data_IF_877695228511
#
_entry.id   IF_877695228511
#
_cell.length_a   1.000
_cell.length_b   1.000
_cell.length_c   1.000
_cell.angle_alpha   90.00
_cell.angle_beta   90.00
_cell.angle_gamma   90.00
#
_symmetry.space_group_name_H-M   'P 1'
#
loop_
_entity.id
_entity.type
_entity.pdbx_description
1 polymer ?
#
# COMPACT_ATOMS: atom_id res chain seq x y z
N UNK A 1 1.36 11.87 13.28
CA UNK A 1 0.92 11.60 12.02
C UNK A 1 0.10 10.57 12.24
N UNK A 2 -1.33 10.74 11.65
CA UNK A 2 -1.77 8.82 11.77
C UNK A 2 -2.13 8.48 10.61
N UNK A 3 -2.21 7.09 10.39
CA UNK A 3 -2.64 6.94 9.46
C UNK A 3 -3.76 5.58 8.93
N UNK A 4 -4.25 5.48 7.93
CA UNK A 4 -5.43 4.99 7.45
C UNK A 4 -4.82 3.72 6.33
N UNK A 5 -4.92 2.55 7.07
CA UNK A 5 -4.96 1.05 6.40
C UNK A 5 -6.18 0.59 5.80
N UNK A 6 -6.28 0.09 4.40
CA UNK A 6 -7.00 -0.54 3.25
C UNK A 6 -6.73 -1.59 3.14
N UNK A 7 -7.72 -2.35 3.95
CA UNK A 7 -7.93 -4.02 3.65
C UNK A 7 -7.54 -4.43 2.27
N UNK A 8 -7.14 -5.29 1.55
CA UNK A 8 -7.50 -5.75 0.70
C UNK A 8 -6.98 -7.19 0.21
N UNK A 9 -7.90 -8.03 -0.13
CA UNK A 9 -7.59 -9.56 -0.51
C UNK A 9 -6.11 -9.53 -1.46
N UNK A 10 -5.89 -8.87 -2.23
CA UNK A 10 -4.08 -9.38 -2.78
C UNK A 10 -3.78 -7.55 -2.75
N UNK A 11 -2.79 -7.54 -1.65
CA UNK A 11 -1.86 -6.84 -2.16
C UNK A 11 -0.81 -6.28 -3.27
N UNK A 12 -0.56 -7.40 -4.16
CA UNK A 12 0.11 -7.52 -5.24
C UNK A 12 -0.94 -6.60 -6.32
N UNK A 13 -2.51 -7.09 -6.51
CA UNK A 13 -3.02 -6.76 -7.57
C UNK A 13 -3.22 -5.23 -7.15
N UNK A 14 -4.31 -4.80 -6.29
CA UNK A 14 -4.18 -3.38 -5.88
C UNK A 14 -2.80 -2.66 -6.32
N UNK A 15 -1.71 -2.60 -5.87
CA UNK A 15 -0.68 -2.21 -5.96
C UNK A 15 -0.57 -1.70 -7.04
N UNK A 16 -0.35 -3.10 -8.02
CA UNK A 16 -0.61 -2.43 -10.01
C UNK A 16 -1.47 -1.76 -10.35
N UNK A 17 -3.15 -1.96 -9.74
CA UNK A 17 -4.47 -1.59 -10.48
C UNK A 17 -4.16 0.42 -9.94
N UNK A 18 -3.86 0.21 -8.37
CA UNK A 18 -3.24 1.91 -8.61
C UNK A 18 -2.16 2.62 -9.32
N UNK A 19 -0.81 1.64 -9.43
CA UNK A 19 0.05 2.45 -10.13
C UNK A 19 -0.74 2.84 -11.61
N UNK A 20 -1.38 2.13 -11.74
CA UNK A 20 -1.74 1.88 -13.53
C UNK A 20 -3.12 3.70 -13.38
N UNK A 21 -3.28 4.09 -12.06
CA UNK A 21 -4.04 5.55 -12.07
C UNK A 21 -3.17 6.64 -10.93
N UNK A 22 -1.42 6.18 -11.73
CA UNK A 22 -0.41 7.09 -11.06
C UNK A 22 -0.55 7.75 -10.02
N UNK A 23 -0.78 6.07 -8.94
CA UNK A 23 -0.33 6.61 -7.59
C UNK A 23 1.13 5.80 -7.34
N UNK A 24 2.01 6.16 -6.47
CA UNK A 24 3.15 5.73 -5.96
C UNK A 24 3.25 5.41 -4.87
N UNK A 25 4.35 4.14 -4.62
CA UNK A 25 4.55 3.40 -3.04
C UNK A 25 6.01 3.38 -2.54
N UNK A 26 5.83 3.48 -1.59
CA UNK A 26 7.54 3.77 -1.24
C UNK A 26 8.01 2.37 -0.75
N UNK A 27 8.59 1.98 -1.81
CA UNK A 27 9.08 0.33 -2.03
C UNK A 27 9.64 -0.35 -0.83
N UNK A 28 10.59 0.85 -0.28
CA UNK A 28 11.28 0.20 0.79
C UNK A 28 10.27 0.15 2.07
N UNK A 29 9.08 0.41 2.38
CA UNK A 29 8.24 0.02 2.99
C UNK A 29 7.57 -0.95 2.98
N UNK A 30 7.51 -2.14 1.50
CA UNK A 30 7.28 -3.24 1.61
C UNK A 30 7.60 -4.44 2.59
N UNK A 31 6.17 -4.76 2.72
CA UNK A 31 6.34 -5.79 4.06
C UNK A 31 6.07 -6.83 3.42
N UNK A 32 7.25 -8.02 3.08
CA UNK A 32 6.86 -9.22 2.94
C UNK A 32 6.93 -10.40 3.24
N UNK A 33 6.26 -11.25 3.46
CA UNK A 33 5.75 -12.70 4.19
C UNK A 33 6.14 -13.63 3.63
N UNK A 34 6.59 -14.81 3.65
CA UNK A 34 6.39 -16.31 2.45
C UNK A 34 6.68 -15.98 1.45
N UNK A 35 7.36 -15.16 0.99
CA UNK A 35 6.91 -14.43 -0.66
C UNK A 35 6.06 -13.89 -0.71
N UNK A 36 5.16 -13.51 0.09
CA UNK A 36 3.85 -12.86 -0.31
C UNK A 36 4.02 -10.85 0.29
N UNK A 37 3.95 -9.94 -1.07
CA UNK A 37 3.49 -8.65 -0.46
C UNK A 37 2.19 -9.07 0.55
N UNK A 38 2.39 -8.42 1.82
CA UNK A 38 0.90 -7.98 2.75
C UNK A 38 0.95 -7.28 2.96
N UNK A 39 2.17 -5.93 3.10
CA UNK A 39 1.52 -4.94 2.71
C UNK A 39 2.89 -3.27 2.13
N UNK A 40 1.93 -2.53 1.91
CA UNK A 40 3.10 -1.15 1.52
C UNK A 40 2.40 0.50 1.71
N UNK A 41 3.02 0.99 1.84
CA UNK A 41 2.50 2.64 2.04
C UNK A 41 2.57 3.29 0.50
N UNK A 42 1.45 4.52 0.72
CA UNK A 42 1.91 5.13 -0.40
C UNK A 42 2.78 6.30 -0.25
N UNK A 43 3.68 7.01 -1.16
CA UNK A 43 4.29 7.98 -1.36
C UNK A 43 3.80 9.20 -0.66
N UNK A 44 2.28 9.94 -1.55
CA UNK A 44 1.22 10.53 -1.03
C UNK A 44 0.42 10.27 0.31
N UNK A 45 0.48 11.41 1.04
CA UNK A 45 -0.64 11.68 1.92
C UNK A 45 -1.93 11.87 1.61
N UNK A 46 -3.24 11.31 2.07
CA UNK A 46 -4.08 11.89 1.77
C UNK A 46 -4.95 12.69 2.89
N UNK A 47 -5.28 13.80 2.76
CA UNK A 47 -5.80 14.70 3.71
C UNK A 47 -5.07 14.92 5.02
N UNK A 48 -3.51 14.74 5.17
CA UNK A 48 -2.78 14.56 6.24
C UNK A 48 -2.43 13.48 6.64
N UNK A 49 -3.09 12.01 6.41
CA UNK A 49 -2.88 11.07 6.76
C UNK A 49 -2.20 9.77 5.61
N UNK A 50 -1.39 9.45 6.26
CA UNK A 50 -0.35 8.19 5.76
C UNK A 50 -0.93 7.32 5.30
N UNK A 51 -1.00 6.75 4.16
CA UNK A 51 -2.03 5.61 3.83
C UNK A 51 -1.32 4.23 2.83
N UNK A 52 -1.62 3.01 3.50
CA UNK A 52 -1.15 1.83 3.33
C UNK A 52 -2.05 0.82 2.74
N UNK A 53 -1.76 0.25 2.05
CA UNK A 53 -2.80 -1.59 1.31
C UNK A 53 -2.06 -2.62 2.60
N UNK A 54 -2.71 -3.21 2.71
CA UNK A 54 -2.80 -4.28 4.01
C UNK A 54 -3.37 -5.49 3.34
N UNK A 55 -2.71 -6.58 3.52
CA UNK A 55 -3.72 -8.09 3.17
C UNK A 55 -4.28 -8.49 4.13
N UNK A 56 -5.62 -8.60 3.81
CA UNK A 56 -6.64 -9.30 4.65
C UNK A 56 -6.15 -10.93 5.41
#
# INVERSE_FOLDING_TARGET
>A
NGHIAIGTNSVKRAKWHLEQRGFKFIEDSAVVKNGKLIAIYLEDEIGGFACHLVQK
#
